data_IF_443742034394
#
_entry.id   IF_443742034394
#
_cell.length_a   1.000
_cell.length_b   1.000
_cell.length_c   1.000
_cell.angle_alpha   90.00
_cell.angle_beta   90.00
_cell.angle_gamma   90.00
#
_symmetry.space_group_name_H-M   'P 1'
#
loop_
_entity.id
_entity.type
_entity.pdbx_description
1 polymer ?
#
# COMPACT_ATOMS: atom_id res chain seq x y z
N UNK A 1 14.20 11.32 -1.68
CA UNK A 1 13.10 10.59 -1.00
C UNK A 1 13.28 9.55 -1.22
N UNK A 2 13.50 8.93 0.19
CA UNK A 2 13.60 7.21 0.16
C UNK A 2 11.87 7.13 0.79
N UNK A 3 11.84 5.54 -0.02
CA UNK A 3 10.35 4.55 0.43
C UNK A 3 10.68 3.78 1.35
N UNK A 4 9.63 4.33 2.09
CA UNK A 4 9.29 3.73 3.54
C UNK A 4 8.95 2.21 3.87
N UNK A 5 7.81 2.46 2.82
CA UNK A 5 6.76 0.87 2.49
C UNK A 5 6.09 1.26 1.60
N UNK A 6 5.66 -0.01 1.16
CA UNK A 6 4.75 0.07 -0.08
C UNK A 6 3.18 -0.18 0.94
N UNK A 7 1.99 0.06 0.34
CA UNK A 7 0.24 0.18 0.68
C UNK A 7 0.07 -0.70 -0.76
N UNK A 8 -0.50 -1.72 -0.63
CA UNK A 8 -0.75 -2.62 -1.98
C UNK A 8 -2.86 -2.58 -1.19
N UNK A 9 -3.22 -2.05 -2.57
CA UNK A 9 -4.31 -1.98 -1.95
C UNK A 9 -5.18 -2.30 -2.90
N UNK A 10 -6.80 -1.96 -2.89
CA UNK A 10 -7.35 -2.24 -4.30
C UNK A 10 -9.62 -1.45 -3.66
N UNK A 11 -9.99 -0.64 -4.72
CA UNK A 11 -11.21 0.06 -4.24
C UNK A 11 -12.18 -0.96 -3.80
N UNK A 12 -11.85 -2.11 -3.65
CA UNK A 12 -13.21 -3.39 -3.19
C UNK A 12 -12.43 -4.39 -1.40
N UNK A 13 -11.37 -3.36 -1.34
CA UNK A 13 -10.74 -3.71 -0.04
C UNK A 13 -11.26 -2.97 1.38
N UNK A 14 -12.45 -3.32 1.59
CA UNK A 14 -12.57 -2.71 3.17
C UNK A 14 -11.81 -2.34 4.33
N UNK A 15 -10.34 -3.74 4.64
CA UNK A 15 -9.55 -2.96 5.62
C UNK A 15 -8.15 -2.67 5.19
N UNK A 16 -8.35 -2.29 3.66
CA UNK A 16 -7.23 -1.14 3.47
C UNK A 16 -8.19 0.25 3.26
N UNK A 17 -9.17 0.45 2.89
CA UNK A 17 -9.26 1.92 3.29
C UNK A 17 -9.30 2.28 4.79
N UNK A 18 -9.77 1.27 5.76
CA UNK A 18 -9.20 1.53 7.23
C UNK A 18 -7.60 2.36 7.64
N UNK A 19 -7.31 0.97 6.64
CA UNK A 19 -5.34 1.21 7.24
C UNK A 19 -4.49 2.85 6.33
N UNK A 20 -5.05 3.00 5.40
CA UNK A 20 -4.64 3.72 4.30
C UNK A 20 -4.18 5.40 5.20
N UNK A 21 -5.66 5.59 5.75
CA UNK A 21 -5.10 7.15 6.53
C UNK A 21 -4.02 7.14 7.75
N UNK A 22 -4.07 5.61 8.72
CA UNK A 22 -2.97 5.73 9.50
C UNK A 22 -1.79 5.57 9.02
N UNK A 23 -1.20 4.68 7.64
CA UNK A 23 -0.35 4.79 6.91
C UNK A 23 0.09 6.78 6.45
N UNK A 24 -1.07 7.13 5.92
CA UNK A 24 -0.56 8.61 5.38
C UNK A 24 0.14 9.24 7.17
N UNK A 25 -1.02 9.07 8.51
CA UNK A 25 -0.26 9.83 9.04
C UNK A 25 1.42 9.43 9.56
N UNK A 26 1.77 8.08 9.68
CA UNK A 26 2.96 7.33 9.83
C UNK A 26 4.05 8.33 8.70
N UNK A 27 3.50 8.40 7.37
CA UNK A 27 4.18 8.95 5.95
C UNK A 27 4.48 10.50 6.75
N UNK A 28 3.77 11.25 7.19
CA UNK A 28 3.84 12.32 7.78
C UNK A 28 4.96 12.49 9.19
N UNK A 29 4.44 11.59 10.25
CA UNK A 29 5.22 11.82 11.53
C UNK A 29 6.76 11.04 10.99
N UNK A 30 6.95 10.66 10.06
CA UNK A 30 8.13 9.87 9.63
C UNK A 30 9.37 10.27 8.43
N UNK A 31 8.64 11.46 8.14
CA UNK A 31 8.93 11.93 6.49
C UNK A 31 8.89 11.20 5.94
N UNK A 32 8.66 10.06 5.68
CA UNK A 32 9.21 9.10 5.03
C UNK A 32 7.61 8.99 3.37
N UNK A 33 8.51 8.34 2.47
CA UNK A 33 7.25 7.81 1.15
C UNK A 33 6.73 6.85 1.29
N UNK A 34 5.22 6.77 1.19
CA UNK A 34 4.45 5.16 0.75
C UNK A 34 4.09 4.90 -0.08
N UNK A 35 4.82 4.08 -0.65
CA UNK A 35 4.33 3.69 -2.60
C UNK A 35 2.96 3.43 -2.35
N UNK A 36 2.04 3.98 -3.05
CA UNK A 36 0.76 3.01 -2.96
C UNK A 36 0.46 2.16 -4.52
N UNK A 37 0.13 1.29 -4.17
CA UNK A 37 -0.08 0.20 -5.27
C UNK A 37 -1.17 -0.20 -5.46
N UNK A 38 -1.98 -0.03 -6.39
CA UNK A 38 -2.95 -0.89 -6.93
C UNK A 38 -3.29 -2.24 -7.42
N UNK A 39 -3.62 -3.51 -7.00
CA UNK A 39 -3.84 -4.55 -7.43
C UNK A 39 -4.11 -4.92 -8.28
N UNK A 40 -5.39 -4.41 -8.51
CA UNK A 40 -6.42 -4.13 -10.00
C UNK A 40 -5.72 -3.59 -11.40
N UNK A 41 -3.99 -2.51 -10.73
CA UNK A 41 -3.78 -1.88 -12.25
C UNK A 41 -2.37 -2.78 -12.57
N UNK A 42 -2.04 -3.00 -11.24
CA UNK A 42 -0.34 -3.81 -10.75
C UNK A 42 -0.10 -5.14 -10.80
N UNK A 43 -1.27 -6.26 -11.44
CA UNK A 43 -1.84 -7.61 -11.04
C UNK A 43 0.14 -8.08 -10.86
N UNK A 44 0.46 -7.71 -12.05
CA UNK A 44 2.05 -8.60 -12.08
C UNK A 44 3.29 -8.29 -11.03
N UNK A 45 2.74 -6.63 -10.61
CA UNK A 45 3.83 -6.29 -9.24
C UNK A 45 3.88 -7.18 -7.95
N UNK A 46 2.69 -6.66 -7.69
CA UNK A 46 1.67 -7.87 -6.79
C UNK A 46 2.62 -9.18 -6.89
N UNK A 47 1.93 -9.92 -7.58
CA UNK A 47 2.31 -11.43 -7.87
C UNK A 47 4.46 -11.37 -8.04
N UNK A 48 5.01 -10.51 -8.44
CA UNK A 48 6.08 -10.68 -7.97
C UNK A 48 6.79 -10.49 -6.94
N UNK A 49 5.99 -9.66 -6.03
CA UNK A 49 6.65 -9.52 -4.80
C UNK A 49 5.93 -10.44 -4.18
N UNK A 50 5.24 -11.23 -4.46
CA UNK A 50 4.69 -12.59 -3.44
C UNK A 50 3.32 -12.13 -2.39
N UNK A 51 2.87 -10.62 -2.59
CA UNK A 51 1.49 -10.58 -2.27
C UNK A 51 0.51 -11.45 -3.20
N UNK A 52 0.01 -12.03 -1.73
CA UNK A 52 -1.15 -13.04 -2.25
C UNK A 52 -2.69 -12.60 -1.59
N UNK A 53 -2.19 -11.38 -0.87
CA UNK A 53 -3.87 -10.60 -0.34
C UNK A 53 -3.68 -9.39 0.20
N UNK A 54 -4.58 -8.48 -0.01
CA UNK A 54 -4.74 -7.42 0.49
C UNK A 54 -5.31 -7.01 1.74
N UNK A 55 -5.17 -6.34 2.69
CA UNK A 55 -3.44 -5.98 2.89
C UNK A 55 -2.77 -7.02 3.34
N UNK A 56 -1.53 -7.14 2.76
CA UNK A 56 -0.59 -8.18 2.84
C UNK A 56 0.00 -8.10 4.05
#
# INVERSE_FOLDING_TARGET
>A
MRVGAADFWAPWCGPCRMVGPVLSQIADEREITIAKVNTDVNPFTSGSLGIRGIPP
#
